data_IF_588849640327
#
_entry.id   IF_588849640327
#
_cell.length_a   1.000
_cell.length_b   1.000
_cell.length_c   1.000
_cell.angle_alpha   90.00
_cell.angle_beta   90.00
_cell.angle_gamma   90.00
#
_symmetry.space_group_name_H-M   'P 1'
#
loop_
_entity.id
_entity.type
_entity.pdbx_description
1 polymer ?
#
# COMPACT_ATOMS: atom_id res chain seq x y z
N UNK A 1 -9.59 15.74 -2.16
CA UNK A 1 -9.93 15.38 -0.49
C UNK A 1 -11.05 15.54 -0.62
N UNK A 2 -12.39 16.32 -1.31
CA UNK A 2 -14.04 16.27 -1.22
C UNK A 2 -14.26 14.29 -1.31
N UNK A 3 -13.70 13.96 -2.24
CA UNK A 3 -14.31 12.53 -2.36
C UNK A 3 -14.00 11.02 -1.75
N UNK A 4 -12.70 11.24 -0.39
CA UNK A 4 -12.71 10.92 0.49
C UNK A 4 -13.54 10.87 1.41
N UNK A 5 -14.14 12.56 1.51
CA UNK A 5 -15.09 12.88 2.63
C UNK A 5 -16.21 12.70 2.62
N UNK A 6 -16.57 12.62 0.79
CA UNK A 6 -17.79 11.66 0.28
C UNK A 6 -18.03 10.46 1.08
N UNK A 7 -16.64 9.41 0.52
CA UNK A 7 -16.55 7.86 1.19
C UNK A 7 -16.91 8.06 2.01
N UNK A 8 -16.28 8.59 2.87
CA UNK A 8 -16.20 8.49 4.78
C UNK A 8 -17.96 8.80 5.34
N UNK A 9 -18.42 9.67 4.75
CA UNK A 9 -19.71 9.85 4.60
C UNK A 9 -21.03 8.66 4.21
N UNK A 10 -20.64 7.78 3.29
CA UNK A 10 -21.16 6.84 2.55
C UNK A 10 -21.27 6.02 2.88
N UNK A 11 -20.23 5.42 4.17
CA UNK A 11 -20.19 3.94 4.60
C UNK A 11 -19.65 3.17 3.87
N UNK A 12 -18.86 3.66 2.88
CA UNK A 12 -18.55 2.36 1.24
C UNK A 12 -18.37 1.61 1.65
N UNK A 13 -18.78 0.51 1.53
CA UNK A 13 -17.84 -0.94 1.75
C UNK A 13 -16.33 -1.62 0.78
N UNK A 14 -16.02 -0.52 -0.31
CA UNK A 14 -14.97 -1.05 -1.12
C UNK A 14 -14.52 0.80 -1.42
N UNK A 15 -13.31 1.17 -1.04
CA UNK A 15 -12.87 1.83 -1.24
C UNK A 15 -11.37 2.07 -2.12
N UNK A 16 -11.79 2.98 -3.53
CA UNK A 16 -10.62 2.48 -4.47
C UNK A 16 -9.59 3.92 -4.84
N UNK A 17 -8.17 3.66 -4.47
CA UNK A 17 -7.47 4.63 -4.58
C UNK A 17 -6.59 4.92 -5.66
N UNK A 18 -6.57 5.56 -6.55
CA UNK A 18 -5.89 5.95 -7.07
C UNK A 18 -4.61 7.14 -6.91
N UNK A 19 -3.15 6.60 -7.19
CA UNK A 19 -2.26 7.52 -6.65
C UNK A 19 -2.26 8.55 -7.83
N UNK A 20 -3.06 9.05 -8.05
CA UNK A 20 -3.23 10.95 -8.64
C UNK A 20 -2.70 11.45 -7.11
N UNK A 21 -2.11 11.18 -5.97
CA UNK A 21 -1.73 12.13 -5.10
C UNK A 21 -0.42 13.12 -5.43
N UNK A 22 0.25 12.90 -6.08
CA UNK A 22 1.62 13.13 -6.75
C UNK A 22 1.49 14.71 -6.60
N UNK A 23 0.33 15.51 -6.24
CA UNK A 23 0.62 17.13 -5.91
C UNK A 23 0.08 17.22 -4.27
N UNK A 24 -0.10 16.35 -3.80
CA UNK A 24 -0.55 16.54 -2.53
C UNK A 24 1.06 16.33 -1.86
N UNK A 25 1.47 17.36 -0.53
CA UNK A 25 2.59 17.44 -0.21
C UNK A 25 2.82 16.68 0.75
N UNK A 26 3.91 16.06 1.79
CA UNK A 26 4.39 14.78 2.71
C UNK A 26 3.27 15.03 3.47
N UNK A 27 3.06 15.63 4.51
CA UNK A 27 2.65 15.83 5.30
C UNK A 27 1.12 15.51 5.66
N UNK A 28 0.14 16.26 4.48
CA UNK A 28 -1.20 16.09 4.11
C UNK A 28 -1.22 14.40 3.77
N UNK A 29 -0.26 13.90 2.57
CA UNK A 29 -0.22 12.38 2.64
C UNK A 29 0.20 11.60 3.66
N UNK A 30 0.46 11.87 4.79
CA UNK A 30 0.86 11.29 5.63
C UNK A 30 -0.66 11.44 6.71
N UNK A 31 -1.54 12.37 7.04
CA UNK A 31 -2.84 12.62 7.71
C UNK A 31 -3.78 11.65 6.47
N UNK A 32 -3.71 11.93 5.26
CA UNK A 32 -4.50 11.08 4.76
C UNK A 32 -4.06 9.50 4.96
N UNK A 33 -3.07 9.08 4.97
CA UNK A 33 -2.54 7.67 5.17
C UNK A 33 -3.33 7.27 6.92
N UNK A 34 -2.79 8.13 8.07
CA UNK A 34 -3.42 7.89 9.06
C UNK A 34 -4.86 7.95 8.90
N UNK A 35 -6.29 8.80 8.42
CA UNK A 35 -7.53 9.23 8.39
C UNK A 35 -7.90 7.46 7.94
N UNK A 36 -6.98 7.13 6.91
CA UNK A 36 -7.68 5.64 5.94
C UNK A 36 -7.57 4.71 6.67
N UNK A 37 -6.12 4.46 7.59
CA UNK A 37 -5.71 3.25 8.19
C UNK A 37 -6.72 3.78 10.00
N UNK A 38 -7.02 4.59 10.36
CA UNK A 38 -8.47 4.52 11.32
C UNK A 38 -9.90 4.62 11.30
N UNK A 39 -10.19 5.44 10.04
CA UNK A 39 -11.16 5.46 9.88
C UNK A 39 -11.98 4.41 8.66
N UNK A 40 -11.15 3.55 8.05
CA UNK A 40 -11.66 2.56 6.91
C UNK A 40 -11.36 1.17 7.57
N UNK A 41 -11.11 0.84 9.08
CA UNK A 41 -10.68 -0.59 9.10
C UNK A 41 -11.92 -1.80 8.57
N UNK A 42 -13.21 -1.41 8.41
CA UNK A 42 -13.68 -2.39 8.22
C UNK A 42 -14.34 -2.45 6.77
N UNK A 43 -13.94 -1.71 5.91
CA UNK A 43 -13.54 -1.20 4.64
C UNK A 43 -12.24 -1.63 3.59
N UNK A 44 -12.57 -2.55 2.80
CA UNK A 44 -11.96 -2.86 1.48
C UNK A 44 -10.76 -2.50 0.59
N UNK A 45 -9.86 -1.81 0.73
CA UNK A 45 -9.22 -0.88 0.39
C UNK A 45 -8.14 -1.35 -0.94
N UNK A 46 -8.68 -1.15 -1.99
CA UNK A 46 -8.02 -1.61 -3.07
C UNK A 46 -7.25 0.12 -3.81
N UNK A 47 -5.65 0.10 -3.60
CA UNK A 47 -4.89 0.84 -3.70
C UNK A 47 -3.87 1.25 -5.19
N UNK A 48 -3.74 1.83 -6.08
CA UNK A 48 -2.60 1.86 -6.52
C UNK A 48 -1.58 2.54 -6.26
N UNK A 49 -0.27 2.04 -6.09
CA UNK A 49 0.71 2.57 -5.15
C UNK A 49 2.05 3.11 -5.84
N UNK A 50 3.14 3.37 -5.64
CA UNK A 50 4.41 4.23 -6.23
C UNK A 50 5.05 4.90 -4.93
N UNK A 51 4.73 5.13 -3.83
CA UNK A 51 5.32 5.13 -2.60
C UNK A 51 4.98 3.81 -1.65
N UNK A 52 6.04 2.94 -1.44
CA UNK A 52 6.34 1.72 -1.28
C UNK A 52 6.13 1.67 -0.08
N UNK A 53 6.61 2.55 1.01
CA UNK A 53 6.19 3.11 1.78
C UNK A 53 4.96 2.56 2.99
N UNK A 54 3.74 3.45 1.83
CA UNK A 54 2.91 3.65 2.03
C UNK A 54 1.42 1.92 1.48
N UNK A 55 2.39 1.11 0.97
CA UNK A 55 1.79 -0.09 0.74
C UNK A 55 2.24 -1.54 1.38
N UNK A 56 3.35 -1.02 2.15
CA UNK A 56 3.98 -2.62 3.00
C UNK A 56 3.34 -2.32 4.24
N UNK A 57 2.25 -2.11 4.39
CA UNK A 57 1.56 -2.26 5.76
C UNK A 57 -0.30 -2.66 5.39
N UNK A 58 0.07 -2.98 4.08
CA UNK A 58 -1.70 -3.78 3.36
C UNK A 58 -0.84 -5.53 3.44
N UNK A 59 -2.41 -5.85 3.52
CA UNK A 59 -2.62 -7.05 3.74
C UNK A 59 -1.68 -7.88 2.30
N UNK A 60 -2.22 -7.40 1.09
CA UNK A 60 -1.68 -8.33 0.00
C UNK A 60 -1.32 -7.19 -0.96
N UNK A 61 -0.23 -7.26 -1.45
CA UNK A 61 0.42 -6.94 -2.85
C UNK A 61 0.16 -7.43 -3.78
N UNK A 62 -0.53 -6.80 -5.06
CA UNK A 62 -0.28 -7.20 -6.66
C UNK A 62 0.27 -6.75 -7.03
N UNK A 63 1.36 -7.56 -8.03
CA UNK A 63 2.42 -7.05 -9.05
C UNK A 63 1.60 -7.17 -9.77
N UNK A 64 1.47 -6.15 -11.42
CA UNK A 64 1.43 -6.16 -12.78
C UNK A 64 2.90 -5.89 -13.22
N UNK A 65 2.75 -6.44 -14.42
CA UNK A 65 3.27 -6.21 -15.52
C UNK A 65 2.98 -7.09 -16.77
N UNK A 66 2.96 -6.05 -17.98
CA UNK A 66 2.29 -6.42 -19.57
C UNK A 66 0.87 -6.68 -19.29
N UNK A 67 0.33 -6.15 -18.23
CA UNK A 67 -1.44 -6.68 -18.01
C UNK A 67 -1.56 -8.22 -17.61
N UNK A 68 -0.37 -8.40 -16.72
CA UNK A 68 -0.55 -10.25 -16.10
C UNK A 68 -0.42 -9.55 -14.85
N UNK A 69 -0.94 -10.49 -14.42
CA UNK A 69 -0.56 -10.85 -12.64
C UNK A 69 0.87 -11.67 -12.24
N UNK A 70 1.84 -11.03 -12.25
CA UNK A 70 2.63 -11.44 -11.86
C UNK A 70 3.59 -12.26 -10.88
N UNK A 71 2.76 -11.25 -9.35
CA UNK A 71 2.83 -11.91 -7.92
C UNK A 71 2.15 -11.19 -7.43
N UNK A 72 1.27 -12.09 -5.99
CA UNK A 72 0.66 -11.84 -5.46
C UNK A 72 0.74 -12.24 -4.22
N UNK A 73 0.95 -11.72 -3.13
CA UNK A 73 0.83 -12.42 -1.57
C UNK A 73 1.23 -11.12 -0.30
N UNK A 74 1.01 -11.65 0.77
CA UNK A 74 1.92 -10.38 1.58
C UNK A 74 3.10 -9.55 1.18
N UNK A 75 3.59 -8.58 1.79
CA UNK A 75 4.66 -8.01 0.92
C UNK A 75 5.83 -8.83 1.79
N UNK A 76 5.75 -9.43 3.29
CA UNK A 76 6.64 -9.70 3.60
C UNK A 76 7.36 -10.99 3.15
N UNK A 77 6.05 -11.95 2.19
CA UNK A 77 6.45 -13.30 1.49
C UNK A 77 6.85 -12.74 0.79
N UNK A 78 6.60 -11.64 0.03
CA UNK A 78 6.69 -11.01 -1.50
C UNK A 78 8.43 -10.57 -1.50
N UNK A 79 8.69 -10.66 -0.03
CA UNK A 79 9.96 -9.55 0.20
C UNK A 79 11.50 -10.67 0.44
N UNK A 80 10.69 -11.95 0.13
CA UNK A 80 11.78 -13.10 1.12
C UNK A 80 12.11 -13.38 -0.37
N UNK A 81 11.66 -13.40 -1.40
CA UNK A 81 11.76 -14.12 -2.84
C UNK A 81 12.81 -12.64 -3.16
N UNK A 82 14.26 -13.08 -2.98
CA UNK A 82 15.46 -12.16 -3.51
C UNK A 82 15.10 -12.20 -5.46
N UNK A 83 14.30 -13.20 -5.62
CA UNK A 83 13.89 -13.22 -7.34
C UNK A 83 12.75 -12.48 -7.86
N UNK A 84 12.23 -12.03 -7.12
CA UNK A 84 10.73 -11.53 -7.64
C UNK A 84 11.45 -10.21 -7.61
N UNK A 85 9.79 -9.47 -8.47
CA UNK A 85 9.69 -8.21 -9.04
C UNK A 85 9.55 -7.65 -8.00
N UNK A 86 8.65 -7.50 -7.09
CA UNK A 86 8.68 -6.82 -5.59
C UNK A 86 9.87 -6.87 -4.91
N UNK A 87 10.18 -7.52 -5.02
CA UNK A 87 11.95 -7.24 -3.67
C UNK A 87 13.08 -6.18 -5.27
N UNK A 88 12.80 -6.65 -6.50
CA UNK A 88 13.98 -5.61 -7.35
C UNK A 88 13.64 -3.99 -6.87
N UNK A 89 11.90 -3.75 -7.32
CA UNK A 89 11.45 -2.50 -6.50
C UNK A 89 11.60 -2.09 -5.60
N UNK A 90 11.70 -3.04 -4.67
CA UNK A 90 11.93 -2.37 -3.38
C UNK A 90 13.67 -2.24 -2.86
N UNK A 91 14.06 -2.83 -3.69
CA UNK A 91 16.22 -2.47 -3.91
C UNK A 91 16.21 -1.61 -4.24
N UNK A 92 15.73 -1.33 -5.53
CA UNK A 92 15.80 -0.08 -6.48
C UNK A 92 15.82 1.57 -5.60
N UNK A 93 14.79 1.65 -4.48
CA UNK A 93 14.09 2.34 -3.43
C UNK A 93 14.72 2.66 -3.03
N UNK A 94 16.36 1.37 -2.90
CA UNK A 94 17.11 2.65 -1.26
C UNK A 94 16.49 2.19 -0.08
N UNK A 95 15.26 1.75 0.29
CA UNK A 95 14.52 1.67 1.44
C UNK A 95 14.47 0.04 1.77
N UNK A 96 15.05 -0.73 1.42
CA UNK A 96 14.85 -2.34 1.51
C UNK A 96 15.07 -3.01 2.62
N UNK A 97 16.37 -2.64 3.36
CA UNK A 97 15.93 -3.06 4.56
C UNK A 97 15.18 -3.01 6.15
N UNK A 98 14.19 -1.29 5.59
CA UNK A 98 13.41 -0.49 6.14
C UNK A 98 11.68 -1.03 6.13
N UNK A 99 11.82 -1.11 4.62
CA UNK A 99 10.28 -1.84 4.30
C UNK A 99 10.58 -3.36 4.76
N UNK A 100 11.55 -4.19 4.58
CA UNK A 100 11.86 -6.07 5.36
C UNK A 100 11.01 -5.80 6.85
N UNK A 101 12.17 -4.65 7.67
CA UNK A 101 11.31 -4.35 9.27
C UNK A 101 9.96 -4.30 8.95
N UNK A 102 9.54 -3.16 8.22
CA UNK A 102 7.79 -3.04 8.64
C UNK A 102 6.96 -4.12 8.16
N UNK A 103 7.48 -4.52 7.16
CA UNK A 103 6.51 -6.01 6.78
C UNK A 103 6.72 -6.98 7.38
N UNK A 104 7.75 -7.34 7.90
CA UNK A 104 8.04 -8.67 8.81
C UNK A 104 6.92 -8.46 10.22
N UNK A 105 6.39 -6.66 10.55
CA UNK A 105 6.17 -6.35 11.92
C UNK A 105 4.65 -6.51 11.60
N UNK A 106 4.12 -5.84 10.43
CA UNK A 106 2.85 -5.99 9.64
C UNK A 106 2.49 -7.94 9.54
N UNK A 107 2.90 -8.36 9.30
CA UNK A 107 3.19 -10.41 9.13
C UNK A 107 2.77 -10.72 10.38
N UNK A 108 3.60 -10.45 11.48
CA UNK A 108 3.47 -10.86 12.97
C UNK A 108 1.97 -10.84 13.44
N UNK A 109 1.12 -9.74 12.99
CA UNK A 109 0.05 -8.89 14.03
C UNK A 109 -1.05 -9.86 13.48
N UNK A 110 -0.68 -10.07 11.91
CA UNK A 110 -1.74 -10.79 10.92
C UNK A 110 -2.21 -12.02 11.70
#
# INVERSE_FOLDING_TARGET
MICLARALLRSTKILLIDEATASIDYEADAKLQETIQTEFQDVTIVAIAHRLQTIIDYDKILVLDAGQVIEYDHPYTLLKNESGHFYDICKESGNLNSLFAQAYASYSQT
#
